data_IF_882849932154
#
_entry.id   IF_882849932154
#
_cell.length_a   1.000
_cell.length_b   1.000
_cell.length_c   1.000
_cell.angle_alpha   90.00
_cell.angle_beta   90.00
_cell.angle_gamma   90.00
#
_symmetry.space_group_name_H-M   'P 1'
#
loop_
_entity.id
_entity.type
_entity.pdbx_description
1 polymer ?
#
# COMPACT_ATOMS: atom_id res chain seq x y z
N UNK A 1 -13.70 -10.04 18.60
CA UNK A 1 -12.99 -10.59 20.17
C UNK A 1 -11.20 -11.00 19.73
N UNK A 2 -10.39 -10.59 21.02
CA UNK A 2 -9.22 -11.63 20.72
C UNK A 2 -9.55 -12.45 21.37
N UNK A 3 -8.92 -13.58 21.16
CA UNK A 3 -9.35 -15.27 21.78
C UNK A 3 -8.25 -15.46 22.76
N UNK A 4 -9.17 -15.99 23.68
CA UNK A 4 -7.39 -16.33 25.26
C UNK A 4 -6.45 -16.60 25.19
N UNK A 5 -6.83 -18.36 23.87
CA UNK A 5 -5.68 -18.50 22.93
C UNK A 5 -4.70 -17.43 22.30
N UNK A 6 -4.89 -16.50 21.85
CA UNK A 6 -4.15 -16.03 21.23
C UNK A 6 -3.24 -14.88 22.55
N UNK A 7 -3.94 -14.01 23.43
CA UNK A 7 -3.62 -13.36 24.69
C UNK A 7 -2.26 -14.54 24.99
N UNK A 8 -2.26 -15.51 25.51
CA UNK A 8 -1.31 -16.62 26.00
C UNK A 8 -0.40 -16.47 25.25
N UNK A 9 -0.04 -17.02 23.59
CA UNK A 9 0.48 -16.59 23.06
C UNK A 9 1.42 -15.56 22.84
N UNK A 10 0.81 -14.14 22.79
CA UNK A 10 1.10 -13.15 22.24
C UNK A 10 1.61 -12.16 23.44
N UNK A 11 1.30 -12.71 24.92
CA UNK A 11 1.73 -12.35 25.90
C UNK A 11 3.52 -12.28 25.87
N UNK A 12 4.09 -13.24 25.57
CA UNK A 12 5.77 -13.74 25.51
C UNK A 12 6.28 -12.75 24.48
N UNK A 13 5.95 -12.37 23.13
CA UNK A 13 6.30 -11.36 22.38
C UNK A 13 6.13 -10.35 22.89
N UNK A 14 5.14 -9.66 23.62
CA UNK A 14 5.24 -8.50 24.27
C UNK A 14 5.86 -8.32 25.29
N UNK A 15 6.77 -9.40 25.81
CA UNK A 15 7.29 -9.23 27.11
C UNK A 15 9.15 -9.25 26.22
N UNK A 16 8.95 -9.80 25.88
CA UNK A 16 10.21 -9.52 24.63
C UNK A 16 10.62 -8.80 24.14
N UNK A 17 9.45 -8.14 23.61
CA UNK A 17 9.96 -6.53 22.67
C UNK A 17 9.86 -5.40 24.06
N UNK A 18 9.02 -5.95 25.12
CA UNK A 18 9.69 -4.75 25.95
C UNK A 18 11.04 -4.90 26.77
N UNK A 19 11.62 -6.30 26.86
CA UNK A 19 12.85 -6.40 27.21
C UNK A 19 14.32 -5.46 26.32
N UNK A 20 13.74 -5.76 24.93
CA UNK A 20 14.61 -5.09 23.46
C UNK A 20 14.34 -4.12 23.97
N UNK A 21 12.85 -3.09 23.87
CA UNK A 21 13.13 -1.69 24.21
C UNK A 21 13.37 -1.51 25.09
N UNK A 22 14.11 -1.55 26.37
CA UNK A 22 14.52 -1.65 27.06
C UNK A 22 16.19 -1.62 27.30
N UNK A 23 17.03 -2.15 26.80
CA UNK A 23 17.99 -2.66 26.67
C UNK A 23 18.37 -1.62 25.11
N UNK A 24 18.05 -1.15 24.35
CA UNK A 24 17.87 0.38 23.01
C UNK A 24 17.96 1.15 23.91
N UNK A 25 16.93 1.47 24.67
CA UNK A 25 16.60 2.77 25.53
C UNK A 25 17.83 3.33 26.10
N UNK A 26 18.26 2.61 27.15
CA UNK A 26 19.74 2.63 28.16
C UNK A 26 20.66 2.97 27.08
N UNK A 27 20.46 2.47 26.06
CA UNK A 27 21.73 2.63 24.88
C UNK A 27 21.87 3.98 24.14
N UNK A 28 21.02 4.57 23.76
CA UNK A 28 20.62 5.91 23.44
C UNK A 28 19.77 7.13 23.97
N UNK A 29 19.53 6.49 25.47
CA UNK A 29 19.04 7.37 26.08
C UNK A 29 17.73 8.28 26.12
N UNK A 30 16.75 7.41 25.18
CA UNK A 30 15.79 7.89 24.58
C UNK A 30 14.38 6.96 25.39
N UNK A 31 12.92 7.29 25.22
CA UNK A 31 11.90 6.33 25.84
C UNK A 31 11.73 4.78 24.89
N UNK A 32 11.47 4.37 25.71
CA UNK A 32 11.44 2.47 25.16
C UNK A 32 11.03 2.75 23.90
N UNK A 33 9.81 3.43 23.96
CA UNK A 33 8.49 3.92 23.08
C UNK A 33 9.83 4.14 21.50
N UNK A 34 10.18 5.11 21.67
CA UNK A 34 10.81 5.52 20.68
C UNK A 34 12.13 4.75 20.29
N UNK A 35 13.12 4.17 21.12
CA UNK A 35 13.84 3.22 20.62
C UNK A 35 13.14 1.96 19.96
N UNK A 36 12.47 1.68 20.22
CA UNK A 36 11.73 0.81 19.00
C UNK A 36 11.49 1.17 17.36
N UNK A 37 10.55 2.49 17.45
CA UNK A 37 10.46 3.43 16.51
C UNK A 37 11.30 3.65 15.71
N UNK A 38 12.49 4.13 16.27
CA UNK A 38 13.44 4.49 15.40
C UNK A 38 14.08 2.85 14.86
N UNK A 39 13.84 2.00 14.64
CA UNK A 39 14.39 0.65 14.13
C UNK A 39 13.57 0.73 12.55
N UNK A 40 12.14 1.74 12.79
CA UNK A 40 11.85 1.15 11.57
C UNK A 40 11.60 2.84 10.58
N UNK A 41 11.63 4.06 11.32
CA UNK A 41 11.72 5.39 11.03
C UNK A 41 12.95 5.91 11.87
N UNK A 42 14.38 5.93 11.58
CA UNK A 42 15.28 6.89 11.73
C UNK A 42 15.15 8.19 12.54
N UNK A 43 15.06 8.49 13.45
CA UNK A 43 15.08 10.41 14.25
C UNK A 43 13.72 10.41 14.53
N UNK A 44 12.52 9.40 14.08
CA UNK A 44 11.11 9.59 14.50
C UNK A 44 11.34 9.52 16.32
N UNK A 45 9.80 10.52 16.41
CA UNK A 45 9.96 10.56 18.07
C UNK A 45 8.34 10.40 18.29
N UNK A 46 7.83 9.34 19.82
CA UNK A 46 6.41 9.70 19.85
C UNK A 46 6.10 11.38 19.93
N UNK A 47 6.82 12.49 20.29
CA UNK A 47 6.23 13.36 20.73
C UNK A 47 6.16 14.05 18.96
N UNK A 48 6.51 13.89 18.20
CA UNK A 48 6.58 14.14 17.01
C UNK A 48 5.48 13.45 15.97
N UNK A 49 4.98 11.81 16.21
CA UNK A 49 3.81 11.48 15.87
C UNK A 49 2.45 11.90 16.57
N UNK A 50 2.86 12.05 18.28
CA UNK A 50 1.88 12.91 18.40
C UNK A 50 1.34 14.07 18.22
N UNK A 51 2.68 14.66 17.75
CA UNK A 51 1.51 16.74 17.20
C UNK A 51 1.22 16.08 15.77
N UNK A 52 1.87 15.17 15.18
CA UNK A 52 1.27 14.47 13.35
C UNK A 52 -0.21 13.96 13.30
N UNK A 53 -0.12 13.20 14.84
CA UNK A 53 -2.01 12.88 15.08
C UNK A 53 -2.66 13.73 15.55
N UNK A 54 -2.39 14.66 16.40
CA UNK A 54 -3.00 15.29 16.91
C UNK A 54 -3.71 16.61 15.87
N UNK A 55 -3.26 16.97 14.83
CA UNK A 55 -3.07 17.66 13.63
C UNK A 55 -4.19 17.07 12.94
N UNK A 56 -4.24 15.19 12.68
CA UNK A 56 -4.95 14.62 11.95
C UNK A 56 -6.35 14.51 12.39
N UNK A 57 -6.44 14.08 13.81
CA UNK A 57 -7.75 13.68 14.71
C UNK A 57 -8.17 15.08 15.12
N UNK A 58 -7.94 17.14 14.75
CA UNK A 58 -8.13 17.81 15.01
C UNK A 58 -9.58 17.93 13.48
N UNK A 59 -9.57 17.37 11.94
CA UNK A 59 -10.01 17.60 11.48
C UNK A 59 -10.82 16.36 11.07
N UNK A 60 -10.24 14.98 10.71
CA UNK A 60 -10.71 13.82 10.15
C UNK A 60 -12.00 13.23 10.35
N UNK A 61 -11.88 13.23 11.49
CA UNK A 61 -13.77 12.81 12.03
C UNK A 61 -14.45 13.91 11.53
N UNK A 62 -14.72 15.09 11.48
CA UNK A 62 -15.64 15.81 10.94
C UNK A 62 -15.53 15.67 9.46
N UNK A 63 -14.49 15.40 8.41
CA UNK A 63 -14.40 15.37 7.09
C UNK A 63 -15.19 13.58 6.69
N UNK A 64 -14.62 13.04 7.55
CA UNK A 64 -15.35 11.57 7.30
C UNK A 64 -16.62 11.40 7.62
N UNK A 65 -17.45 12.45 8.76
CA UNK A 65 -19.00 12.43 9.29
C UNK A 65 -19.43 13.19 7.62
N UNK A 66 -18.86 13.92 7.13
CA UNK A 66 -19.58 14.70 6.00
C UNK A 66 -19.50 13.84 4.62
N UNK A 67 -18.41 13.19 4.42
CA UNK A 67 -18.58 12.35 3.02
C UNK A 67 -19.80 11.26 3.74
N UNK A 68 -19.46 10.78 4.68
CA UNK A 68 -20.03 9.52 5.39
C UNK A 68 -21.89 10.09 4.45
N UNK A 69 -22.47 11.02 5.20
CA UNK A 69 -23.58 11.81 5.15
C UNK A 69 -24.36 12.19 3.53
N UNK A 70 -22.55 12.57 2.64
CA UNK A 70 -22.71 12.83 1.26
C UNK A 70 -22.90 11.47 0.58
N UNK A 71 -22.86 10.60 0.86
CA UNK A 71 -22.85 9.11 0.46
C UNK A 71 -23.74 8.42 0.62
N UNK A 72 -24.57 8.38 1.48
CA UNK A 72 -25.72 8.76 1.83
C UNK A 72 -27.02 8.28 0.50
N UNK A 73 -26.53 9.40 0.11
CA UNK A 73 -27.34 10.51 -1.50
C UNK A 73 -26.79 9.89 -2.64
N UNK A 74 -25.68 9.41 -2.71
CA UNK A 74 -24.89 9.18 -4.31
C UNK A 74 -25.49 7.27 -3.97
N UNK A 75 -25.88 7.41 -5.32
CA UNK A 75 -26.02 6.20 -6.34
C UNK A 75 -24.70 6.03 -6.78
N UNK A 76 -23.73 5.08 -6.94
CA UNK A 76 -22.45 4.23 -7.68
C UNK A 76 -23.04 3.12 -8.82
N UNK A 77 -22.36 3.02 -10.05
CA UNK A 77 -22.67 1.57 -10.89
C UNK A 77 -21.50 0.93 -9.88
N UNK A 78 -21.60 -0.26 -10.27
CA UNK A 78 -20.69 -1.28 -10.11
C UNK A 78 -20.63 -2.07 -10.86
N UNK A 79 -19.05 -2.26 -11.18
CA UNK A 79 -18.34 -3.22 -12.36
C UNK A 79 -19.10 -4.47 -12.29
N UNK A 80 -19.49 -4.90 -13.45
CA UNK A 80 -20.12 -6.02 -13.71
C UNK A 80 -18.84 -7.11 -14.55
N UNK A 81 -18.61 -8.27 -13.23
CA UNK A 81 -17.78 -9.14 -13.92
C UNK A 81 -18.21 -10.04 -14.43
N UNK A 82 -18.05 -11.34 -15.20
CA UNK A 82 -16.42 -11.86 -14.39
C UNK A 82 -15.56 -10.73 -15.09
N UNK A 83 -14.33 -10.52 -14.20
CA UNK A 83 -12.88 -10.24 -14.98
C UNK A 83 -11.83 -11.42 -15.19
N UNK A 84 -11.72 -11.94 -16.18
CA UNK A 84 -10.72 -12.83 -16.43
C UNK A 84 -9.78 -12.29 -16.06
N UNK A 85 -8.69 -13.62 -15.26
CA UNK A 85 -7.57 -13.08 -14.74
C UNK A 85 -6.26 -12.93 -15.80
N UNK A 86 -6.23 -13.65 -16.99
CA UNK A 86 -5.49 -13.30 -17.76
C UNK A 86 -5.08 -11.90 -18.35
N UNK A 87 -6.40 -11.44 -18.48
CA UNK A 87 -6.87 -9.99 -18.96
C UNK A 87 -6.32 -8.93 -18.15
N UNK A 88 -6.47 -9.38 -16.89
CA UNK A 88 -6.04 -8.65 -15.30
C UNK A 88 -4.78 -8.62 -15.36
N UNK A 89 -4.35 -9.63 -15.33
CA UNK A 89 -2.50 -9.70 -15.72
C UNK A 89 -1.96 -9.09 -16.78
N UNK A 90 -2.57 -8.86 -17.66
CA UNK A 90 -2.26 -8.01 -19.28
C UNK A 90 -2.41 -6.74 -18.72
N UNK A 91 -3.76 -5.95 -18.29
CA UNK A 91 -3.97 -4.89 -18.08
C UNK A 91 -2.49 -4.48 -16.70
N UNK A 92 -2.51 -5.25 -15.66
CA UNK A 92 -1.27 -5.06 -14.97
C UNK A 92 0.25 -4.96 -15.54
N UNK A 93 0.43 -6.02 -16.79
CA UNK A 93 1.75 -5.07 -17.11
C UNK A 93 1.71 -4.54 -17.68
N UNK A 94 0.80 -4.03 -18.27
CA UNK A 94 0.82 -2.20 -19.08
C UNK A 94 0.98 -1.08 -18.35
N UNK A 95 0.21 -1.52 -17.32
CA UNK A 95 0.43 -0.42 -16.01
C UNK A 95 1.42 -0.15 -15.32
N UNK A 96 2.38 -1.24 -15.19
CA UNK A 96 3.18 -1.28 -14.87
C UNK A 96 4.26 -0.75 -15.95
N UNK A 97 4.57 -0.78 -17.03
CA UNK A 97 5.61 -0.52 -18.17
C UNK A 97 5.25 1.01 -18.64
N UNK A 98 4.18 1.86 -17.97
CA UNK A 98 3.12 3.11 -18.34
C UNK A 98 3.86 3.67 -17.45
N UNK A 99 4.06 3.07 -15.79
CA UNK A 99 4.60 3.94 -14.35
C UNK A 99 6.08 3.53 -14.57
N UNK A 100 6.83 2.63 -15.56
CA UNK A 100 8.08 2.83 -15.61
C UNK A 100 8.86 2.00 -14.97
N UNK A 101 8.23 0.62 -14.72
CA UNK A 101 8.58 -0.54 -14.17
C UNK A 101 9.75 -1.26 -15.14
N UNK A 102 11.09 -1.63 -14.53
CA UNK A 102 11.83 -2.62 -15.20
C UNK A 102 11.54 -3.84 -15.17
N UNK A 103 11.19 -4.13 -16.59
CA UNK A 103 10.89 -6.24 -16.52
C UNK A 103 12.51 -6.52 -16.85
N UNK A 104 13.68 -6.26 -17.24
CA UNK A 104 14.79 -6.53 -17.04
C UNK A 104 15.29 -6.91 -15.65
N UNK A 105 15.03 -6.08 -14.42
CA UNK A 105 15.35 -5.84 -12.83
C UNK A 105 14.14 -5.98 -12.72
N UNK A 106 13.22 -7.01 -13.06
CA UNK A 106 12.17 -7.57 -12.19
C UNK A 106 11.11 -8.48 -12.72
N UNK A 107 10.18 -8.49 -12.09
CA UNK A 107 8.78 -9.27 -12.80
C UNK A 107 7.47 -9.12 -11.58
N UNK A 108 6.34 -9.64 -12.37
CA UNK A 108 5.11 -9.33 -11.52
C UNK A 108 4.88 -10.83 -11.73
N UNK A 109 4.51 -11.77 -10.33
CA UNK A 109 3.76 -13.01 -9.78
C UNK A 109 2.39 -12.80 -9.06
N UNK A 110 1.74 -14.18 -9.09
CA UNK A 110 0.73 -14.49 -8.25
C UNK A 110 1.29 -15.09 -6.28
N UNK A 111 0.75 -14.51 -5.76
CA UNK A 111 0.75 -14.88 -4.08
C UNK A 111 0.01 -14.68 -3.48
N UNK A 112 -0.95 -15.60 -2.27
CA UNK A 112 -1.47 -15.08 -1.43
C UNK A 112 -1.98 -13.74 -0.41
N UNK A 113 -1.11 -12.82 -0.72
CA UNK A 113 -0.70 -11.96 -0.01
C UNK A 113 -0.10 -10.87 -0.38
N UNK A 114 -0.24 -9.86 -1.33
CA UNK A 114 0.62 -8.81 -2.51
C UNK A 114 1.51 -8.55 -1.33
N UNK A 115 2.98 -8.45 -2.25
CA UNK A 115 4.28 -7.97 -1.56
C UNK A 115 4.81 -7.40 -2.58
N UNK A 116 6.01 -6.65 -2.68
CA UNK A 116 7.17 -6.56 -3.19
C UNK A 116 8.51 -6.97 -2.16
N UNK A 117 9.70 -6.82 -2.91
CA UNK A 117 10.75 -7.63 -2.32
C UNK A 117 11.73 -7.91 -3.37
N UNK A 118 13.27 -8.64 -2.83
CA UNK A 118 14.61 -8.71 -3.60
C UNK A 118 15.59 -7.49 -3.30
N UNK A 119 15.81 -7.73 -4.10
CA UNK A 119 17.52 -6.41 -4.29
C UNK A 119 17.41 -5.94 -5.13
N UNK A 120 17.95 -4.35 -5.57
CA UNK A 120 18.16 -3.50 -6.57
C UNK A 120 18.25 -3.88 -7.78
N UNK A 121 18.98 -5.23 -8.00
CA UNK A 121 19.28 -5.69 -9.58
C UNK A 121 17.61 -6.81 -9.56
N UNK A 122 16.78 -7.49 -8.75
CA UNK A 122 15.69 -8.35 -9.16
C UNK A 122 14.68 -7.50 -8.17
N UNK A 123 13.98 -6.98 -8.53
CA UNK A 123 12.54 -6.48 -7.74
C UNK A 123 11.51 -7.43 -8.23
N UNK A 124 10.88 -7.92 -7.24
CA UNK A 124 9.80 -8.79 -7.28
C UNK A 124 8.45 -8.50 -6.90
N UNK A 125 7.15 -8.27 -7.86
CA UNK A 125 6.28 -7.38 -7.19
C UNK A 125 4.98 -9.21 -6.88
N UNK A 126 4.25 -9.25 -6.49
CA UNK A 126 3.51 -10.29 -6.00
C UNK A 126 2.09 -9.71 -6.02
N UNK A 127 1.00 -10.47 -6.81
CA UNK A 127 -0.41 -9.99 -6.38
C UNK A 127 -1.36 -10.46 -6.60
N UNK A 128 -3.01 -10.31 -5.94
CA UNK A 128 -3.72 -11.59 -6.35
C UNK A 128 -4.85 -10.82 -6.83
N UNK A 129 -5.28 -11.81 -7.89
CA UNK A 129 -6.30 -11.81 -8.74
C UNK A 129 -7.49 -12.78 -8.43
N UNK A 130 -8.66 -11.84 -8.55
CA UNK A 130 -10.07 -12.41 -8.20
C UNK A 130 -10.86 -11.85 -9.60
N UNK A 131 -12.02 -13.17 -9.76
CA UNK A 131 -12.69 -13.01 -11.18
C UNK A 131 -14.06 -11.86 -10.84
N UNK A 132 -14.30 -11.69 -9.48
CA UNK A 132 -15.68 -10.60 -9.42
C UNK A 132 -14.60 -9.28 -9.60
N UNK A 133 -13.40 -8.43 -9.02
CA UNK A 133 -13.39 -7.29 -9.02
C UNK A 133 -11.13 -7.47 -9.45
N UNK A 134 -11.31 -7.04 -10.51
CA UNK A 134 -10.16 -6.45 -10.94
C UNK A 134 -9.14 -5.44 -10.02
N UNK A 135 -10.16 -4.10 -9.59
CA UNK A 135 -9.37 -3.11 -9.45
C UNK A 135 -8.67 -3.23 -8.03
N UNK A 136 -8.97 -4.45 -7.09
CA UNK A 136 -7.83 -4.13 -6.00
C UNK A 136 -6.72 -4.82 -6.60
N UNK A 137 -6.23 -5.82 -7.32
CA UNK A 137 -5.59 -6.26 -7.90
C UNK A 137 -4.57 -5.26 -8.84
N UNK A 138 -5.45 -4.31 -9.36
CA UNK A 138 -4.71 -3.27 -10.12
C UNK A 138 -4.39 -2.27 -9.55
N UNK A 139 -4.66 -2.01 -8.71
CA UNK A 139 -3.76 -0.70 -7.40
C UNK A 139 -3.56 -1.26 -6.71
N UNK A 140 -3.07 -2.70 -5.87
CA UNK A 140 -2.22 -3.05 -5.58
C UNK A 140 -0.94 -3.25 -6.07
N UNK A 141 -0.64 -3.65 -7.80
CA UNK A 141 0.18 -3.59 -8.38
C UNK A 141 0.33 -2.07 -8.73
N UNK A 142 -0.64 -1.05 -8.90
CA UNK A 142 0.36 0.28 -8.93
C UNK A 142 0.90 0.60 -7.38
N UNK A 143 0.23 0.46 -6.78
CA UNK A 143 1.06 0.56 -5.32
C UNK A 143 2.49 -0.42 -4.77
N UNK A 144 2.46 -1.30 -5.11
CA UNK A 144 4.01 -2.36 -5.31
C UNK A 144 4.72 -1.83 -6.51
N UNK A 145 4.01 -1.49 -7.64
CA UNK A 145 5.11 -0.72 -8.63
C UNK A 145 5.98 0.48 -7.85
N UNK A 146 4.83 1.67 -7.06
CA UNK A 146 5.74 2.36 -6.66
C UNK A 146 6.76 2.11 -5.40
N UNK A 147 6.95 0.85 -4.81
CA UNK A 147 7.73 0.30 -4.23
C UNK A 147 9.39 -0.17 -4.96
N UNK A 148 8.58 -0.61 -5.92
CA UNK A 148 9.56 -1.11 -7.04
C UNK A 148 10.60 -0.22 -7.49
N UNK A 149 9.54 0.82 -7.84
CA UNK A 149 10.24 2.17 -8.51
C UNK A 149 11.25 2.53 -7.45
N UNK A 150 11.05 2.82 -6.60
CA UNK A 150 12.11 3.09 -5.51
C UNK A 150 13.14 1.95 -5.59
N UNK A 151 13.28 0.84 -4.78
CA UNK A 151 14.40 0.01 -4.99
C UNK A 151 15.40 -0.01 -6.20
N UNK A 152 14.83 -0.14 -7.80
CA UNK A 152 15.69 -0.10 -9.19
C UNK A 152 15.97 1.54 -9.49
N UNK A 153 15.88 2.31 -8.63
CA UNK A 153 16.24 3.53 -8.68
C UNK A 153 17.84 3.81 -7.42
N UNK A 154 17.34 3.29 -6.90
CA UNK A 154 19.11 2.89 -5.80
C UNK A 154 20.02 3.12 -6.39
N UNK A 155 21.00 3.97 -5.95
CA UNK A 155 22.44 4.60 -6.26
C UNK A 155 23.39 2.67 -6.36
N UNK A 156 23.38 2.21 -7.34
CA UNK A 156 23.85 1.25 -8.12
C UNK A 156 25.31 1.24 -7.49
N UNK A 157 26.08 2.54 -7.58
CA UNK A 157 27.81 2.74 -7.34
C UNK A 157 27.89 2.72 -5.86
N UNK A 158 26.71 2.14 -5.60
CA UNK A 158 26.72 2.41 -3.42
C UNK A 158 25.56 0.78 -3.07
N UNK A 159 26.05 0.08 -4.16
CA UNK A 159 24.87 -1.16 -3.89
C UNK A 159 25.46 -1.84 -2.93
N UNK A 160 24.86 -2.65 -1.89
CA UNK A 160 25.11 -3.34 -0.74
C UNK A 160 25.74 -2.24 0.51
N UNK A 161 25.76 -1.43 0.50
CA UNK A 161 26.29 -0.27 1.39
C UNK A 161 25.14 0.00 2.22
N UNK A 162 25.29 0.85 3.26
CA UNK A 162 23.82 1.42 3.87
C UNK A 162 23.57 2.18 3.16
N UNK A 163 24.48 3.45 2.89
CA UNK A 163 24.19 4.33 1.73
C UNK A 163 23.03 4.38 0.73
N UNK A 164 23.24 2.94 0.28
CA UNK A 164 22.80 2.26 -1.19
C UNK A 164 21.24 2.04 -0.87
N UNK A 165 20.86 1.55 0.31
CA UNK A 165 19.67 1.06 1.02
C UNK A 165 18.47 2.11 0.95
N UNK A 166 17.36 1.39 1.05
CA UNK A 166 16.16 2.72 1.36
C UNK A 166 16.17 3.03 2.54
N UNK A 167 15.89 4.60 2.03
CA UNK A 167 16.01 5.58 3.53
C UNK A 167 15.67 4.86 5.06
N UNK A 168 14.36 4.75 4.95
CA UNK A 168 13.17 4.29 5.93
C UNK A 168 12.05 3.40 5.58
N UNK A 169 11.34 2.74 6.57
CA UNK A 169 10.09 2.40 5.80
C UNK A 169 8.79 3.14 5.60
N UNK A 170 9.04 4.69 6.62
CA UNK A 170 7.77 5.46 5.84
C UNK A 170 8.21 6.06 4.55
N UNK A 171 9.69 6.39 4.51
CA UNK A 171 10.20 6.85 2.89
C UNK A 171 9.63 5.67 2.20
N UNK A 172 9.67 4.88 1.70
CA UNK A 172 9.31 3.35 1.09
C UNK A 172 7.80 3.41 1.15
N UNK A 173 6.89 3.11 2.31
CA UNK A 173 5.67 3.64 2.04
C UNK A 173 5.10 4.94 1.11
N UNK A 174 5.83 5.90 1.61
CA UNK A 174 5.76 7.16 0.58
C UNK A 174 5.50 6.59 -0.86
N UNK A 175 6.62 6.39 -1.51
CA UNK A 175 6.96 6.01 -2.98
C UNK A 175 5.34 5.17 -3.60
N UNK A 176 5.09 4.02 -2.63
CA UNK A 176 3.49 3.25 -2.82
C UNK A 176 2.29 3.94 -2.47
N UNK A 177 1.93 4.68 -1.88
CA UNK A 177 1.14 5.83 -1.87
C UNK A 177 1.12 6.96 -2.92
N UNK A 178 2.02 7.49 -3.08
CA UNK A 178 2.30 8.49 -4.00
C UNK A 178 1.59 7.82 -5.64
N UNK A 179 1.95 6.38 -5.72
CA UNK A 179 1.90 6.16 -6.72
C UNK A 179 0.46 5.59 -6.84
N UNK A 180 -0.42 5.01 -5.70
CA UNK A 180 -1.71 4.68 -5.54
C UNK A 180 -2.78 5.77 -5.23
N UNK A 181 -1.94 6.30 -4.34
CA UNK A 181 -2.93 7.55 -3.93
C UNK A 181 -3.24 8.64 -4.39
N UNK A 182 -1.88 9.26 -4.91
CA UNK A 182 -1.56 10.51 -5.61
C UNK A 182 -1.57 10.56 -7.13
N UNK A 183 -0.55 9.63 -7.33
CA UNK A 183 -0.99 9.54 -9.18
C UNK A 183 -2.21 8.66 -9.40
N UNK A 184 -2.39 7.42 -9.36
CA UNK A 184 -3.59 6.60 -9.90
C UNK A 184 -4.87 7.40 -9.36
N UNK A 185 -5.14 8.20 -8.16
CA UNK A 185 -6.49 8.95 -8.07
C UNK A 185 -6.42 10.48 -8.79
N UNK A 186 -5.24 10.78 -9.47
CA UNK A 186 -5.41 12.31 -9.79
C UNK A 186 -6.49 12.14 -10.98
N UNK A 187 -7.08 13.24 -11.27
CA UNK A 187 -8.40 13.36 -12.19
C UNK A 187 -7.91 12.91 -13.63
N UNK A 188 -6.36 13.24 -13.92
CA UNK A 188 -5.98 12.87 -15.49
C UNK A 188 -5.28 11.37 -15.58
N UNK A 189 -4.75 11.00 -14.35
CA UNK A 189 -4.29 9.68 -14.32
C UNK A 189 -5.34 8.64 -14.49
N UNK A 190 -6.55 9.11 -13.86
CA UNK A 190 -7.82 8.30 -13.55
C UNK A 190 -8.77 7.97 -15.18
N UNK A 191 -9.14 9.36 -15.88
CA UNK A 191 -9.19 9.17 -17.17
C UNK A 191 -8.58 7.99 -17.70
N UNK A 192 -6.73 8.32 -17.84
CA UNK A 192 -6.06 7.40 -19.04
C UNK A 192 -6.58 5.90 -18.28
N UNK A 193 -6.27 5.87 -16.64
CA UNK A 193 -6.74 4.28 -16.52
C UNK A 193 -8.37 4.06 -16.96
N UNK A 194 -8.71 4.56 -17.02
CA UNK A 194 -10.01 4.10 -17.40
C UNK A 194 -9.97 3.86 -18.93
N UNK A 195 -9.71 4.36 -19.57
CA UNK A 195 -9.50 3.35 -21.12
C UNK A 195 -8.63 2.98 -21.42
N UNK A 196 -7.97 2.52 -20.52
CA UNK A 196 -6.99 0.91 -20.32
C UNK A 196 -7.80 0.26 -19.38
N UNK A 197 -8.79 0.44 -18.49
CA UNK A 197 -9.73 -0.89 -18.12
C UNK A 197 -10.78 -1.00 -19.27
N UNK A 198 -11.25 -0.44 -20.30
CA UNK A 198 -12.32 -0.49 -21.28
C UNK A 198 -11.83 -1.19 -22.15
N UNK A 199 -10.32 -1.38 -23.09
CA UNK A 199 -9.90 -2.24 -23.78
C UNK A 199 -10.06 -3.84 -23.58
N UNK A 200 -9.49 -4.65 -22.21
CA UNK A 200 -9.64 -5.95 -21.93
C UNK A 200 -10.83 -6.03 -21.82
N UNK A 201 -12.04 -5.46 -21.04
CA UNK A 201 -13.04 -5.43 -20.39
C UNK A 201 -14.74 -5.37 -21.09
N UNK A 202 -14.26 -4.44 -22.19
CA UNK A 202 -15.34 -3.73 -22.98
C UNK A 202 -15.71 -2.04 -22.21
N UNK A 203 -16.78 -1.49 -22.40
CA UNK A 203 -17.58 -0.71 -22.23
C UNK A 203 -18.31 -0.56 -21.26
N UNK A 204 -18.17 0.20 -19.82
CA UNK A 204 -19.33 -0.58 -19.10
C UNK A 204 -19.46 1.75 -18.69
N UNK A 205 -20.98 1.66 -17.74
CA UNK A 205 -21.10 2.97 -17.23
C UNK A 205 -20.34 2.84 -15.90
N UNK A 206 -20.31 1.41 -15.30
CA UNK A 206 -19.21 1.48 -13.83
C UNK A 206 -18.12 1.77 -14.20
N UNK A 207 -17.02 2.04 -15.51
CA UNK A 207 -15.87 3.17 -15.86
C UNK A 207 -16.40 3.92 -16.20
N UNK A 208 -17.46 4.99 -15.50
CA UNK A 208 -17.37 6.04 -15.50
C UNK A 208 -16.68 7.21 -14.39
N UNK A 209 -15.71 8.47 -14.47
CA UNK A 209 -15.09 8.71 -13.44
C UNK A 209 -15.60 8.74 -11.91
N UNK A 210 -16.74 9.00 -11.47
CA UNK A 210 -17.34 9.00 -10.03
C UNK A 210 -17.59 7.33 -10.12
N UNK A 211 -17.56 6.70 -11.12
CA UNK A 211 -17.86 5.33 -10.60
C UNK A 211 -16.24 4.09 -10.45
N UNK A 212 -15.58 4.56 -11.41
CA UNK A 212 -14.55 3.45 -11.56
C UNK A 212 -14.14 3.31 -9.66
N UNK A 213 -13.89 4.39 -9.35
CA UNK A 213 -13.15 3.91 -7.10
C UNK A 213 -14.28 3.50 -6.52
N UNK A 214 -15.73 3.55 -7.00
CA UNK A 214 -16.82 3.24 -6.23
C UNK A 214 -16.54 1.76 -5.46
N UNK A 215 -16.74 1.81 -3.90
CA UNK A 215 -16.73 0.49 -3.36
C UNK A 215 -17.80 0.01 -3.14
N UNK A 216 -17.75 -1.36 -3.97
CA UNK A 216 -18.91 -1.95 -2.93
C UNK A 216 -18.95 -2.13 -1.77
N UNK A 217 -20.79 -1.72 -1.03
CA UNK A 217 -20.85 -1.52 0.56
C UNK A 217 -21.04 -3.13 0.77
N UNK A 218 -20.90 -4.17 0.51
CA UNK A 218 -21.75 -5.19 0.65
C UNK A 218 -19.79 -6.05 1.61
N UNK A 219 -18.42 -5.10 1.56
CA UNK A 219 -17.33 -5.89 1.92
C UNK A 219 -16.87 -5.24 3.34
N UNK A 220 -17.77 -5.05 4.36
CA UNK A 220 -16.99 -4.98 5.73
C UNK A 220 -16.17 -5.50 5.95
N UNK A 221 -14.84 -5.44 6.34
CA UNK A 221 -13.86 -6.06 7.25
C UNK A 221 -12.43 -6.59 6.19
N UNK A 222 -12.09 -6.59 5.07
CA UNK A 222 -10.76 -6.05 4.58
C UNK A 222 -10.31 -4.86 4.25
N UNK A 223 -9.79 -4.67 5.16
CA UNK A 223 -8.56 -3.90 5.58
C UNK A 223 -7.34 -4.27 4.63
N UNK A 224 -6.62 -4.10 3.30
CA UNK A 224 -5.97 -4.98 2.79
C UNK A 224 -4.49 -3.97 3.26
N UNK A 225 -4.01 -5.05 3.95
CA UNK A 225 -2.97 -4.81 4.49
C UNK A 225 -1.88 -5.53 3.39
N UNK A 226 -1.13 -4.40 2.58
CA UNK A 226 0.45 -4.42 2.32
C UNK A 226 1.51 -4.37 3.29
N UNK A 227 1.97 -5.44 3.28
CA UNK A 227 2.90 -5.35 4.20
C UNK A 227 4.19 -5.54 3.14
N UNK A 228 5.07 -4.70 3.02
CA UNK A 228 6.69 -4.01 2.80
C UNK A 228 7.21 -5.18 4.17
N UNK A 229 7.96 -6.53 3.71
CA UNK A 229 9.13 -6.87 4.95
C UNK A 229 10.46 -6.32 5.00
#
# INVERSE_FOLDING_TARGET
MIGPGFVKNFAPVVELSREEAQIRAEKTNVSRYDALLDLYEPGMTSARLDTIFADVKSWLPDLLKNIVEKQKTESTLHRAGPFAIDKQRALGIEIMQVLGFDFNHGRLDVSAHPFCGGVPEDVRITTRYTEDDFLSALLGIVHETGHARYEQNLPKQWAGQPIGEARSTAIHESQSLFFEMQLARSEPFLEFLRLMCKKPFGDQSAFEQGNLFAHEPARRGRFYSYRCR
#
